data_IF_275563689077
#
_entry.id   IF_275563689077
#
_cell.length_a   1.000
_cell.length_b   1.000
_cell.length_c   1.000
_cell.angle_alpha   90.00
_cell.angle_beta   90.00
_cell.angle_gamma   90.00
#
_symmetry.space_group_name_H-M   'P 1'
#
loop_
_entity.id
_entity.type
_entity.pdbx_description
1 polymer ?
#
# COMPACT_ATOMS: atom_id res chain seq x y z
N UNK A 1 22.53 -18.85 -1.52
CA UNK A 1 21.43 -18.72 -1.94
C UNK A 1 21.08 -18.86 -3.52
N UNK A 2 20.53 -19.35 -4.41
CA UNK A 2 20.47 -20.11 -5.90
C UNK A 2 18.82 -19.39 -6.24
N UNK A 3 18.65 -19.58 -7.63
CA UNK A 3 17.23 -18.89 -7.49
C UNK A 3 17.15 -20.35 -8.97
N UNK A 4 15.65 -21.00 -8.67
CA UNK A 4 15.26 -22.43 -9.65
C UNK A 4 13.84 -21.59 -10.07
N UNK A 5 13.36 -21.98 -11.53
CA UNK A 5 12.27 -21.67 -12.09
C UNK A 5 11.34 -23.10 -11.92
N UNK A 6 10.06 -22.97 -11.40
CA UNK A 6 9.44 -24.10 -11.22
C UNK A 6 8.16 -23.59 -12.06
N UNK A 7 8.26 -25.15 -12.60
CA UNK A 7 7.20 -25.69 -13.73
C UNK A 7 5.68 -25.28 -13.36
N UNK A 8 5.01 -24.87 -14.28
CA UNK A 8 3.29 -24.43 -14.19
C UNK A 8 2.99 -25.59 -15.45
N UNK A 9 1.54 -25.88 -14.86
CA UNK A 9 0.55 -26.69 -15.85
C UNK A 9 -0.41 -25.99 -16.52
N UNK A 10 0.05 -24.19 -16.73
CA UNK A 10 -0.80 -23.60 -17.49
C UNK A 10 -0.70 -22.11 -17.15
N UNK A 11 -2.02 -21.29 -17.55
CA UNK A 11 -2.36 -19.90 -16.84
C UNK A 11 -3.04 -20.15 -15.36
N UNK A 12 -2.67 -19.38 -14.65
CA UNK A 12 -3.45 -18.85 -13.22
C UNK A 12 -4.13 -17.62 -13.15
N UNK A 13 -5.09 -17.65 -12.71
CA UNK A 13 -5.89 -16.21 -12.27
C UNK A 13 -6.22 -16.27 -10.63
N UNK A 14 -6.08 -17.34 -9.96
CA UNK A 14 -5.54 -17.23 -8.53
C UNK A 14 -3.82 -17.67 -8.43
N UNK A 15 -3.83 -16.87 -6.96
CA UNK A 15 -2.77 -16.72 -6.62
C UNK A 15 -2.64 -17.64 -4.69
N UNK A 16 -2.55 -18.57 -4.05
CA UNK A 16 -2.56 -18.64 -2.64
C UNK A 16 -1.29 -18.94 -2.64
N UNK A 17 -0.74 -18.49 -1.52
CA UNK A 17 0.41 -18.69 -0.73
C UNK A 17 0.58 -18.60 0.48
N UNK A 18 1.31 -19.49 1.35
CA UNK A 18 1.56 -20.05 3.35
C UNK A 18 2.99 -19.75 3.01
N UNK A 19 2.79 -19.14 4.40
CA UNK A 19 4.44 -18.97 4.75
C UNK A 19 5.41 -18.01 5.32
N UNK A 20 6.91 -17.75 5.33
CA UNK A 20 7.59 -17.15 5.36
C UNK A 20 8.18 -16.70 4.57
N UNK A 21 7.68 -15.58 3.31
CA UNK A 21 7.71 -15.46 2.02
C UNK A 21 7.68 -13.83 1.18
N UNK A 22 8.78 -13.26 1.05
CA UNK A 22 8.49 -11.97 0.23
C UNK A 22 7.81 -12.57 -1.39
N UNK A 23 6.82 -11.91 -1.90
CA UNK A 23 6.72 -12.04 -3.08
C UNK A 23 6.70 -10.51 -3.91
N UNK A 24 6.83 -11.30 -5.23
CA UNK A 24 7.13 -10.24 -6.10
C UNK A 24 6.30 -10.13 -7.48
N UNK A 25 5.27 -9.72 -7.91
CA UNK A 25 3.99 -10.34 -8.50
C UNK A 25 4.24 -9.37 -10.02
N UNK A 26 4.24 -9.85 -11.07
CA UNK A 26 5.03 -8.67 -12.60
C UNK A 26 3.96 -9.66 -13.31
N UNK A 27 2.94 -8.72 -14.01
CA UNK A 27 1.87 -8.81 -15.18
C UNK A 27 3.15 -9.17 -16.61
N UNK A 28 2.99 -10.02 -17.32
CA UNK A 28 3.81 -9.97 -18.32
C UNK A 28 3.05 -11.03 -19.81
N UNK A 29 3.49 -10.43 -20.90
CA UNK A 29 2.78 -10.87 -21.95
C UNK A 29 2.94 -12.36 -22.53
N UNK A 30 3.81 -12.79 -21.58
CA UNK A 30 4.97 -14.04 -22.34
C UNK A 30 4.04 -15.20 -21.25
N UNK A 31 4.68 -16.26 -21.58
CA UNK A 31 4.20 -17.57 -20.51
C UNK A 31 4.86 -17.23 -19.01
N UNK A 32 3.19 -17.18 -18.09
CA UNK A 32 3.80 -17.25 -16.69
C UNK A 32 5.25 -18.15 -16.24
N UNK A 33 5.22 -17.63 -15.17
CA UNK A 33 6.54 -18.46 -14.41
C UNK A 33 7.01 -17.80 -12.80
N UNK A 34 6.98 -19.12 -12.31
CA UNK A 34 7.65 -18.45 -10.84
C UNK A 34 9.16 -19.20 -10.64
N UNK A 35 9.88 -18.08 -10.31
CA UNK A 35 10.88 -18.03 -9.65
C UNK A 35 11.26 -17.73 -8.59
N UNK A 36 11.94 -19.04 -7.60
CA UNK A 36 11.91 -18.70 -6.25
C UNK A 36 13.60 -18.59 -5.92
N UNK A 37 13.93 -18.19 -5.38
CA UNK A 37 15.34 -17.53 -4.74
C UNK A 37 15.64 -17.85 -3.50
N UNK A 38 16.73 -19.08 -2.58
CA UNK A 38 16.25 -19.35 -1.42
C UNK A 38 18.19 -20.27 -1.65
N UNK A 39 18.03 -20.84 -0.28
CA UNK A 39 19.63 -21.55 -0.09
C UNK A 39 19.01 -22.95 -0.87
N UNK A 40 20.08 -23.29 -1.15
CA UNK A 40 20.32 -24.42 -2.30
C UNK A 40 19.33 -25.81 -1.55
N UNK A 41 19.79 -26.05 -0.37
CA UNK A 41 18.81 -27.06 0.61
C UNK A 41 17.73 -26.69 0.63
N UNK A 42 16.75 -25.89 0.45
CA UNK A 42 15.49 -25.96 0.88
C UNK A 42 15.20 -26.50 -0.61
N UNK A 43 15.71 -26.00 -2.16
CA UNK A 43 15.19 -26.99 -3.31
C UNK A 43 15.51 -27.90 -2.90
N UNK A 44 16.66 -28.49 -2.78
CA UNK A 44 17.14 -29.74 -3.27
C UNK A 44 16.43 -30.78 -2.17
N UNK A 45 16.02 -30.68 -1.03
CA UNK A 45 15.26 -31.04 0.21
C UNK A 45 13.89 -31.00 -0.79
N UNK A 46 13.36 -30.69 -1.47
CA UNK A 46 11.82 -30.38 -2.10
C UNK A 46 11.24 -30.05 -1.05
N UNK A 47 11.27 -29.01 -0.29
CA UNK A 47 10.57 -28.27 0.97
C UNK A 47 9.60 -27.34 0.42
N UNK A 48 9.64 -26.91 -1.37
CA UNK A 48 8.91 -26.15 -1.56
C UNK A 48 7.95 -27.29 -2.38
N UNK A 49 6.56 -26.60 -2.96
CA UNK A 49 5.69 -27.26 -3.74
C UNK A 49 5.64 -26.40 -4.54
N UNK A 50 5.35 -26.21 -5.38
CA UNK A 50 4.56 -25.00 -6.75
C UNK A 50 3.77 -26.06 -7.63
N UNK A 51 2.80 -25.68 -8.04
CA UNK A 51 1.55 -26.55 -8.67
C UNK A 51 0.74 -25.56 -8.67
N UNK A 52 0.03 -25.54 -10.40
CA UNK A 52 -1.21 -24.74 -10.83
C UNK A 52 -2.42 -25.97 -10.11
N UNK A 53 -3.61 -25.62 -9.22
CA UNK A 53 -4.43 -26.81 -9.02
C UNK A 53 -5.75 -26.25 -9.79
N UNK A 54 -6.45 -27.56 -10.38
CA UNK A 54 -8.33 -27.10 -10.54
C UNK A 54 -8.42 -26.15 -10.31
N UNK A 55 -9.04 -25.33 -11.46
CA UNK A 55 -9.53 -23.83 -11.10
C UNK A 55 -8.53 -22.82 -11.55
N UNK A 56 -7.38 -22.94 -11.87
CA UNK A 56 -6.87 -22.46 -12.46
C UNK A 56 -5.47 -21.38 -10.94
N UNK A 57 -5.24 -22.11 -9.99
CA UNK A 57 -5.00 -21.06 -8.73
C UNK A 57 -3.33 -21.64 -8.93
N UNK A 58 -2.41 -20.73 -8.93
CA UNK A 58 -1.18 -21.03 -8.37
C UNK A 58 -1.48 -21.37 -6.84
N UNK A 59 -0.48 -22.64 -6.20
CA UNK A 59 -0.41 -22.88 -4.94
C UNK A 59 1.30 -22.97 -4.78
N UNK A 60 1.29 -21.89 -3.99
CA UNK A 60 3.30 -22.05 -3.02
C UNK A 60 2.99 -22.20 -1.75
N UNK A 61 3.35 -23.94 -1.48
CA UNK A 61 3.38 -24.24 -0.26
C UNK A 61 5.23 -24.69 0.15
N UNK A 62 5.02 -24.49 1.50
CA UNK A 62 6.14 -24.73 2.20
C UNK A 62 5.99 -25.85 3.15
N UNK A 63 6.67 -26.86 3.12
CA UNK A 63 6.50 -28.15 4.34
C UNK A 63 6.80 -27.14 6.21
N UNK A 64 5.81 -27.89 6.78
CA UNK A 64 5.38 -27.26 8.09
C UNK A 64 6.61 -27.81 8.81
N UNK A 65 6.84 -26.85 9.71
CA UNK A 65 7.81 -27.41 11.10
C UNK A 65 9.40 -26.88 10.77
N UNK A 66 9.49 -26.28 9.53
CA UNK A 66 10.98 -25.82 9.76
C UNK A 66 11.31 -24.66 9.63
N UNK A 67 12.18 -24.16 10.22
CA UNK A 67 13.08 -22.79 9.89
C UNK A 67 13.82 -22.65 9.03
N UNK A 68 13.03 -21.77 7.70
CA UNK A 68 13.20 -21.42 6.96
C UNK A 68 14.19 -20.16 6.62
N UNK A 69 15.72 -20.31 5.86
CA UNK A 69 15.76 -19.08 5.61
C UNK A 69 14.92 -18.06 4.79
N UNK A 70 15.19 -16.60 4.20
CA UNK A 70 14.57 -15.89 3.58
C UNK A 70 14.18 -16.41 2.17
N UNK A 71 13.23 -15.88 1.66
CA UNK A 71 12.57 -17.27 0.68
C UNK A 71 11.96 -16.03 -0.17
N UNK A 72 12.50 -15.59 -1.42
CA UNK A 72 12.16 -14.34 -2.60
C UNK A 72 11.16 -15.65 -3.87
N UNK A 73 9.76 -15.24 -3.97
CA UNK A 73 8.89 -15.45 -4.96
C UNK A 73 8.62 -14.59 -6.05
N UNK A 74 9.32 -14.44 -6.72
CA UNK A 74 9.18 -14.04 -7.97
C UNK A 74 8.07 -14.49 -9.01
N UNK A 75 6.70 -14.19 -9.50
CA UNK A 75 5.62 -14.37 -9.90
C UNK A 75 4.87 -13.65 -11.10
N UNK A 76 5.60 -14.35 -12.33
CA UNK A 76 4.80 -13.98 -13.92
C UNK A 76 3.85 -14.09 -14.00
N UNK A 77 2.59 -13.20 -14.28
CA UNK A 77 1.28 -13.67 -14.58
C UNK A 77 1.20 -12.81 -15.83
N UNK A 78 -0.02 -13.81 -16.93
CA UNK A 78 -0.69 -13.26 -18.16
C UNK A 78 -1.74 -12.74 -17.55
N UNK A 79 -2.85 -13.72 -17.54
CA UNK A 79 -3.87 -13.78 -17.53
C UNK A 79 -4.45 -12.65 -16.08
N UNK A 80 -5.16 -11.82 -15.98
CA UNK A 80 -6.01 -11.10 -15.10
C UNK A 80 -5.81 -11.66 -13.58
N UNK A 81 -5.67 -11.21 -12.77
CA UNK A 81 -5.63 -12.40 -11.00
C UNK A 81 -7.21 -11.76 -10.93
N UNK A 82 -7.82 -12.74 -10.14
CA UNK A 82 -9.33 -12.32 -9.50
C UNK A 82 -9.34 -12.67 -8.08
N UNK A 83 -7.88 -13.69 -7.91
CA UNK A 83 -7.96 -13.53 -6.54
C UNK A 83 -6.58 -14.41 -5.79
N UNK A 84 -6.21 -13.26 -4.86
CA UNK A 84 -4.92 -13.30 -3.95
C UNK A 84 -4.95 -13.53 -2.69
N UNK A 85 -4.58 -14.63 -1.98
CA UNK A 85 -4.93 -15.07 -0.70
C UNK A 85 -3.41 -15.67 -0.23
N UNK A 86 -2.97 -14.77 1.22
CA UNK A 86 -1.58 -15.19 1.31
C UNK A 86 -1.72 -15.22 2.79
N UNK A 87 -1.40 -16.28 3.49
CA UNK A 87 -1.26 -16.92 4.77
C UNK A 87 0.30 -16.30 5.27
N UNK A 88 0.20 -16.44 6.55
CA UNK A 88 1.64 -16.56 7.47
C UNK A 88 2.53 -15.44 7.54
N UNK A 89 3.64 -15.05 7.76
CA UNK A 89 4.44 -14.38 7.51
C UNK A 89 4.57 -13.71 6.35
N UNK A 90 4.23 -12.71 5.63
CA UNK A 90 4.40 -12.30 4.35
C UNK A 90 4.40 -11.04 4.03
N UNK A 91 5.39 -10.76 3.13
CA UNK A 91 5.25 -9.14 1.99
C UNK A 91 4.98 -9.62 0.58
N UNK A 92 4.01 -8.53 0.04
CA UNK A 92 3.42 -9.01 -1.34
C UNK A 92 3.60 -7.78 -1.89
N UNK A 93 4.22 -7.36 -2.95
CA UNK A 93 4.57 -6.28 -3.80
C UNK A 93 4.09 -6.26 -5.51
N UNK A 94 3.46 -5.60 -5.98
CA UNK A 94 3.25 -5.57 -7.35
C UNK A 94 4.29 -4.55 -8.11
N UNK A 95 5.45 -5.27 -8.95
CA UNK A 95 6.18 -4.25 -9.63
C UNK A 95 5.26 -3.43 -10.61
N UNK A 96 4.52 -3.95 -11.47
CA UNK A 96 3.72 -3.01 -11.99
C UNK A 96 2.38 -2.69 -11.56
N UNK A 97 1.39 -1.74 -12.64
CA UNK A 97 -0.27 -2.15 -12.17
C UNK A 97 -0.77 -3.19 -11.87
N UNK A 98 -1.31 -3.84 -11.20
CA UNK A 98 -2.25 -4.88 -11.20
C UNK A 98 -3.65 -4.54 -12.11
N UNK A 99 -3.63 -4.94 -13.50
CA UNK A 99 -5.00 -4.60 -14.11
C UNK A 99 -5.75 -6.11 -14.19
N UNK A 100 -6.25 -6.49 -13.59
CA UNK A 100 -7.63 -7.31 -13.49
C UNK A 100 -8.91 -6.92 -14.54
N UNK A 101 -9.46 -8.31 -14.35
CA UNK A 101 -10.72 -8.30 -15.64
C UNK A 101 -11.57 -7.29 -15.45
N UNK A 102 -11.95 -6.43 -16.13
CA UNK A 102 -12.92 -5.52 -15.52
C UNK A 102 -14.35 -5.98 -15.55
N UNK A 103 -14.59 -7.13 -15.64
CA UNK A 103 -15.96 -7.29 -15.31
C UNK A 103 -16.19 -8.47 -14.48
N UNK A 104 -14.72 -9.02 -13.72
CA UNK A 104 -14.69 -9.69 -12.35
C UNK A 104 -14.54 -8.73 -10.70
N UNK A 105 -15.17 -9.66 -9.95
CA UNK A 105 -14.69 -9.23 -8.76
C UNK A 105 -13.46 -9.73 -8.37
N UNK A 106 -12.36 -8.49 -7.65
CA UNK A 106 -11.16 -9.06 -7.34
C UNK A 106 -10.91 -9.19 -5.75
N UNK A 107 -10.78 -10.25 -5.08
CA UNK A 107 -10.39 -10.83 -4.14
C UNK A 107 -8.85 -10.35 -3.67
N UNK A 108 -8.62 -10.00 -2.03
CA UNK A 108 -8.03 -10.21 -1.47
C UNK A 108 -7.61 -10.43 -0.24
N UNK A 109 -6.81 -11.63 0.47
CA UNK A 109 -7.48 -12.33 1.72
C UNK A 109 -5.83 -12.48 1.55
N UNK A 110 -5.43 -11.50 3.56
CA UNK A 110 -4.37 -11.63 4.18
C UNK A 110 -4.80 -12.23 5.53
N UNK A 111 -4.04 -13.39 5.83
CA UNK A 111 -4.61 -14.03 7.44
C UNK A 111 -2.76 -14.33 7.97
N UNK A 112 -2.39 -13.37 8.72
CA UNK A 112 -1.43 -13.64 9.72
C UNK A 112 -0.05 -11.69 9.87
N UNK A 113 0.97 -11.75 9.88
CA UNK A 113 1.63 -10.91 10.21
C UNK A 113 2.41 -10.41 8.49
N UNK A 114 2.19 -9.23 8.04
CA UNK A 114 2.69 -8.69 6.67
C UNK A 114 2.48 -7.68 6.15
N UNK A 115 3.30 -7.24 4.97
CA UNK A 115 3.05 -6.13 4.42
C UNK A 115 2.66 -6.20 2.50
N UNK A 116 1.73 -5.38 2.72
CA UNK A 116 1.09 -5.64 1.07
C UNK A 116 1.20 -4.01 0.50
N UNK A 117 1.54 -4.11 -0.82
CA UNK A 117 1.72 -2.92 -1.01
C UNK A 117 1.63 -2.81 -2.68
N UNK A 118 0.26 -2.38 -2.97
CA UNK A 118 -0.54 -3.28 -4.82
C UNK A 118 -1.20 -1.36 -4.97
N UNK A 119 -0.96 -1.37 -6.73
CA UNK A 119 -1.22 -0.44 -7.08
C UNK A 119 -2.17 -1.41 -8.25
N UNK A 120 -3.83 -0.86 -8.62
CA UNK A 120 -4.49 -1.34 -8.81
C UNK A 120 -4.91 -0.52 -10.27
N UNK A 121 -5.52 -1.11 -11.50
CA UNK A 121 -6.40 -0.44 -12.18
C UNK A 121 -7.81 -1.07 -12.74
N UNK A 122 -8.25 -1.44 -11.92
CA UNK A 122 -9.95 -2.48 -11.96
C UNK A 122 -10.53 -1.81 -12.46
N UNK A 123 -11.43 -1.90 -13.50
CA UNK A 123 -13.39 -1.54 -13.53
C UNK A 123 -13.93 -2.08 -12.71
N UNK A 124 -14.32 -3.16 -11.87
CA UNK A 124 -14.93 -3.67 -10.99
C UNK A 124 -15.33 -3.50 -9.81
N UNK A 125 -15.55 -4.05 -9.16
CA UNK A 125 -15.94 -4.19 -7.36
C UNK A 125 -14.86 -5.21 -7.01
N UNK A 126 -13.97 -4.60 -5.92
CA UNK A 126 -12.95 -4.91 -5.14
C UNK A 126 -13.32 -5.68 -3.90
N UNK A 127 -13.05 -6.68 -3.34
CA UNK A 127 -12.79 -7.38 -1.94
C UNK A 127 -11.81 -7.20 -1.07
N UNK A 128 -11.36 -6.54 -0.13
CA UNK A 128 -10.05 -6.90 0.97
C UNK A 128 -10.57 -7.06 2.30
N UNK A 129 -10.10 -8.58 2.30
CA UNK A 129 -9.91 -8.90 3.75
C UNK A 129 -8.74 -9.08 4.43
N UNK A 130 -8.11 -8.76 5.74
CA UNK A 130 -6.98 -8.07 6.06
C UNK A 130 -7.16 -9.24 7.71
N UNK A 131 -7.00 -10.22 7.96
CA UNK A 131 -7.02 -11.06 9.64
C UNK A 131 -5.67 -10.59 9.96
N UNK A 132 -5.06 -10.02 11.04
CA UNK A 132 -4.03 -10.22 11.55
C UNK A 132 -2.80 -8.66 11.79
N UNK A 133 -1.86 -8.59 11.59
CA UNK A 133 -0.99 -7.39 12.01
C UNK A 133 -0.35 -7.26 10.75
N UNK A 134 -0.15 -6.00 10.31
CA UNK A 134 0.66 -5.25 9.41
C UNK A 134 0.13 -4.33 8.48
N UNK A 135 0.59 -3.72 7.09
CA UNK A 135 0.69 -2.64 6.47
C UNK A 135 0.15 -3.29 5.45
N UNK A 136 -1.13 -2.13 4.81
CA UNK A 136 -1.65 -2.59 3.77
C UNK A 136 -1.67 -1.14 2.98
N UNK A 137 -1.02 -0.86 1.97
CA UNK A 137 -1.04 -0.45 0.59
C UNK A 137 -1.71 -0.09 -0.16
N UNK A 138 -2.93 0.40 -0.40
CA UNK A 138 -3.31 0.25 -1.84
C UNK A 138 -3.56 1.56 -2.70
N UNK A 139 -3.49 1.75 -4.05
CA UNK A 139 -3.18 2.95 -4.68
C UNK A 139 -3.98 2.44 -6.01
N UNK A 140 -4.06 3.44 -6.93
CA UNK A 140 -4.22 3.32 -8.12
C UNK A 140 -6.20 3.72 -8.44
N UNK A 141 -6.59 3.28 -9.26
CA UNK A 141 -8.01 3.28 -10.00
C UNK A 141 -8.93 2.33 -9.51
N UNK A 142 -9.74 2.30 -8.76
CA UNK A 142 -10.91 1.29 -9.19
C UNK A 142 -12.43 1.93 -8.80
N UNK A 143 -13.14 1.44 -10.36
CA UNK A 143 -14.68 2.13 -10.89
C UNK A 143 -15.27 1.42 -10.31
N UNK A 144 -15.25 0.01 -9.32
CA UNK A 144 -16.43 -0.26 -8.75
C UNK A 144 -16.42 0.28 -7.45
N UNK A 145 -17.16 -0.67 -6.24
CA UNK A 145 -17.18 -0.42 -4.96
C UNK A 145 -16.03 -1.52 -4.12
N UNK A 146 -16.12 -0.66 -3.01
CA UNK A 146 -14.59 -1.63 -2.16
C UNK A 146 -15.34 -2.22 -1.39
N UNK A 147 -15.24 -3.55 -0.95
CA UNK A 147 -15.28 -3.96 0.27
C UNK A 147 -14.31 -4.14 1.09
N UNK A 148 -13.89 -3.84 2.30
CA UNK A 148 -12.58 -3.84 3.18
C UNK A 148 -13.33 -4.35 4.77
N UNK A 149 -12.64 -5.68 4.86
CA UNK A 149 -12.99 -6.20 5.63
C UNK A 149 -11.81 -6.40 6.94
N UNK A 150 -11.23 -5.89 7.67
CA UNK A 150 -10.16 -5.41 8.60
C UNK A 150 -10.68 -5.89 9.72
N UNK A 151 -9.59 -6.87 10.49
CA UNK A 151 -9.40 -7.30 11.98
C UNK A 151 -8.27 -7.54 12.83
N UNK A 152 -7.56 -7.47 13.47
CA UNK A 152 -6.76 -7.35 14.33
C UNK A 152 -5.71 -6.31 14.68
N UNK A 153 -4.90 -6.56 14.36
CA UNK A 153 -3.77 -5.14 14.59
C UNK A 153 -3.13 -4.06 13.05
N UNK A 154 -4.08 -4.13 12.02
CA UNK A 154 -3.26 -3.67 10.73
C UNK A 154 -3.88 -2.14 10.54
N UNK A 155 -2.80 -1.41 10.11
CA UNK A 155 -2.50 0.02 9.48
C UNK A 155 -3.42 -0.73 7.41
N UNK A 156 -4.40 0.07 7.45
CA UNK A 156 -4.90 0.10 6.19
C UNK A 156 -5.25 1.22 5.45
N UNK A 157 -3.83 1.50 4.38
CA UNK A 157 -4.29 2.85 4.06
C UNK A 157 -4.62 2.86 2.23
N UNK A 158 -6.03 3.10 1.79
CA UNK A 158 -6.47 3.03 0.66
C UNK A 158 -6.82 4.48 0.51
N UNK A 159 -6.25 5.69 0.61
CA UNK A 159 -7.10 6.72 0.04
C UNK A 159 -6.26 7.37 -1.07
N UNK A 160 -5.31 6.49 -1.51
CA UNK A 160 -4.64 6.82 -3.02
C UNK A 160 -5.29 5.77 -4.06
N UNK A 161 -6.62 5.21 -3.36
CA UNK A 161 -7.36 4.16 -4.33
C UNK A 161 -8.55 4.53 -4.28
N UNK A 162 -9.06 5.39 -4.31
CA UNK A 162 -10.43 5.68 -5.01
C UNK A 162 -10.82 5.19 -5.28
N UNK A 163 -12.52 4.72 -4.66
CA UNK A 163 -13.15 3.69 -4.77
C UNK A 163 -14.85 4.42 -5.29
N UNK A 164 -15.95 3.80 -5.41
CA UNK A 164 -16.99 4.19 -6.13
C UNK A 164 -17.90 4.42 -4.89
N UNK A 165 -18.03 3.52 -4.04
CA UNK A 165 -18.88 2.96 -2.63
C UNK A 165 -17.74 2.49 -1.88
N UNK A 166 -17.51 2.79 -0.76
CA UNK A 166 -16.66 2.02 0.13
C UNK A 166 -17.45 1.23 1.31
N UNK A 167 -17.44 0.15 1.47
CA UNK A 167 -17.78 -0.47 2.63
C UNK A 167 -16.87 -0.82 3.55
N UNK A 168 -16.38 -0.35 4.81
CA UNK A 168 -15.39 -1.06 5.55
C UNK A 168 -15.61 -1.20 6.72
N UNK A 169 -15.39 -2.69 7.35
CA UNK A 169 -15.77 -2.89 8.35
C UNK A 169 -14.39 -3.41 9.27
N UNK A 170 -14.57 -2.53 10.62
CA UNK A 170 -13.21 -2.73 11.39
C UNK A 170 -13.22 -3.65 12.32
N UNK A 171 -12.90 -4.59 12.76
CA UNK A 171 -13.04 -5.16 13.74
C UNK A 171 -11.55 -5.21 14.77
N UNK A 172 -11.59 -4.87 16.31
CA UNK A 172 -10.23 -5.39 16.71
C UNK A 172 -9.40 -4.05 17.10
N UNK A 173 -8.68 -4.10 16.59
CA UNK A 173 -7.57 -2.61 17.11
C UNK A 173 -6.56 -2.47 15.79
N UNK A 174 -6.84 -1.07 15.63
CA UNK A 174 -5.80 -0.46 14.23
C UNK A 174 -6.38 0.75 14.05
N UNK A 175 -5.95 1.08 12.33
CA UNK A 175 -6.35 2.03 11.68
C UNK A 175 -6.58 2.25 10.03
N UNK A 176 -7.60 2.57 9.51
CA UNK A 176 -8.21 2.30 8.26
C UNK A 176 -8.28 4.20 7.68
N UNK A 177 -7.57 3.93 6.41
CA UNK A 177 -7.24 5.36 6.01
C UNK A 177 -8.06 4.91 4.45
N UNK A 178 -9.53 5.15 4.14
CA UNK A 178 -10.34 5.06 2.93
C UNK A 178 -11.14 6.33 2.17
N UNK A 179 -11.22 5.99 1.07
CA UNK A 179 -11.68 7.21 -0.24
C UNK A 179 -13.07 6.39 -0.85
N UNK A 180 -14.02 6.53 -0.87
CA UNK A 180 -15.44 6.39 -1.96
C UNK A 180 -15.91 7.72 -2.24
N UNK A 181 -15.78 7.76 -3.80
CA UNK A 181 -15.60 8.95 -4.06
C UNK A 181 -17.90 9.41 -4.18
N UNK A 182 -18.74 8.55 -4.01
CA UNK A 182 -20.03 8.54 -4.00
C UNK A 182 -20.08 8.39 -2.68
N UNK A 183 -19.78 7.44 -1.74
CA UNK A 183 -19.85 7.62 -0.24
C UNK A 183 -18.74 6.27 0.69
N UNK A 184 -18.89 6.23 1.53
CA UNK A 184 -18.37 5.36 2.51
C UNK A 184 -19.69 5.40 3.47
N UNK A 185 -19.26 3.52 3.87
CA UNK A 185 -20.39 2.96 4.78
C UNK A 185 -19.19 2.51 6.06
N UNK A 186 -19.09 3.14 7.29
CA UNK A 186 -18.12 2.25 8.21
C UNK A 186 -19.44 1.73 9.33
N UNK A 187 -18.60 0.21 9.57
CA UNK A 187 -18.46 -0.29 10.79
C UNK A 187 -17.94 -0.68 11.03
N UNK A 188 -17.58 -0.24 12.68
CA UNK A 188 -16.56 -0.87 13.63
C UNK A 188 -17.10 -0.89 14.89
N UNK A 189 -16.35 -2.31 15.54
CA UNK A 189 -16.37 -2.85 16.69
C UNK A 189 -14.84 -3.01 17.24
N UNK A 190 -14.52 -2.15 18.02
CA UNK A 190 -13.17 -2.48 18.44
C UNK A 190 -12.50 -1.21 18.72
N UNK A 191 -11.14 -1.23 18.70
CA UNK A 191 -10.23 0.34 19.43
C UNK A 191 -9.35 0.52 18.17
N UNK A 192 -10.21 1.67 17.41
CA UNK A 192 -9.41 1.89 16.32
C UNK A 192 -9.61 3.34 15.67
N UNK A 193 -8.82 3.66 14.23
CA UNK A 193 -8.81 5.12 13.61
C UNK A 193 -9.77 4.89 12.15
N UNK A 194 -11.00 4.93 11.87
CA UNK A 194 -11.00 5.08 10.50
C UNK A 194 -11.29 6.36 10.11
N UNK A 195 -10.19 6.89 9.09
CA UNK A 195 -10.15 8.11 8.42
C UNK A 195 -10.45 8.06 7.10
N UNK A 196 -11.88 8.81 6.73
CA UNK A 196 -12.18 8.20 5.60
C UNK A 196 -12.40 9.85 4.84
N UNK A 197 -12.57 9.63 3.21
CA UNK A 197 -12.97 10.30 2.38
C UNK A 197 -14.26 10.24 1.55
N UNK A 198 -15.19 11.67 1.57
CA UNK A 198 -16.16 11.30 0.41
C UNK A 198 -17.26 10.93 1.55
N UNK A 199 -19.00 11.25 0.78
CA UNK A 199 -19.64 11.71 1.80
C UNK A 199 -19.82 10.04 2.56
N UNK A 200 -19.97 10.57 3.63
CA UNK A 200 -20.27 9.46 4.89
C UNK A 200 -22.16 9.27 4.30
N UNK A 201 -22.32 7.83 4.48
CA UNK A 201 -23.23 7.57 3.85
C UNK A 201 -24.23 6.54 5.23
N UNK A 202 -23.28 6.03 5.88
CA UNK A 202 -23.57 5.59 7.18
C UNK A 202 -22.63 4.96 8.04
N UNK A 203 -23.03 5.29 9.54
CA UNK A 203 -21.58 4.48 10.56
C UNK A 203 -22.43 3.85 11.46
N UNK A 204 -21.90 2.73 12.01
CA UNK A 204 -22.54 1.76 12.99
C UNK A 204 -20.97 1.76 14.00
N UNK A 205 -21.19 2.33 15.38
CA UNK A 205 -19.77 2.19 16.63
C UNK A 205 -20.23 1.48 17.67
N UNK A 206 -19.31 0.10 17.72
CA UNK A 206 -20.05 -0.11 18.68
C UNK A 206 -19.03 -0.62 20.23
N UNK A 207 -17.76 0.26 19.63
CA UNK A 207 -16.62 -0.17 20.23
C UNK A 207 -15.97 1.27 20.81
N UNK A 208 -14.30 1.36 21.68
CA UNK A 208 -13.69 2.52 22.11
C UNK A 208 -12.63 2.92 20.44
N UNK A 209 -13.41 3.29 19.51
CA UNK A 209 -12.94 4.26 18.29
C UNK A 209 -13.26 5.12 17.89
N UNK A 210 -12.66 6.10 17.03
CA UNK A 210 -12.41 7.22 16.50
C UNK A 210 -12.69 6.98 14.65
N UNK A 211 -14.07 7.82 14.54
CA UNK A 211 -14.23 7.92 12.88
C UNK A 211 -13.85 9.80 12.35
N UNK A 212 -13.50 10.11 11.64
CA UNK A 212 -12.83 11.13 11.25
C UNK A 212 -13.14 11.52 9.77
N UNK A 213 -13.29 12.50 8.93
CA UNK A 213 -12.98 12.83 7.87
C UNK A 213 -11.40 12.50 7.57
N UNK A 214 -11.13 12.78 6.51
CA UNK A 214 -9.14 12.60 6.42
C UNK A 214 -9.21 14.13 5.68
N UNK A 215 -8.79 15.29 6.84
CA UNK A 215 -8.34 16.39 5.75
C UNK A 215 -6.90 16.62 5.09
N UNK A 216 -6.96 16.69 3.76
CA UNK A 216 -4.93 16.71 3.31
C UNK A 216 -4.74 17.70 4.00
N UNK A 217 -3.60 17.39 4.26
CA UNK A 217 -2.63 18.22 4.87
C UNK A 217 -2.26 19.17 3.69
N UNK A 218 -2.53 20.18 3.48
CA UNK A 218 -2.21 21.24 2.37
C UNK A 218 -0.48 20.60 2.91
N UNK A 219 0.84 20.03 2.21
CA UNK A 219 2.02 20.31 2.47
C UNK A 219 2.29 21.81 2.20
N UNK A 220 2.20 22.79 3.09
CA UNK A 220 2.63 23.85 2.83
C UNK A 220 3.93 23.63 2.64
N UNK A 221 4.73 24.29 1.41
CA UNK A 221 5.74 24.39 1.30
C UNK A 221 6.08 25.59 1.99
N UNK A 222 7.07 24.96 2.62
CA UNK A 222 7.63 25.35 3.80
C UNK A 222 8.61 27.08 2.81
N UNK A 223 8.36 27.78 2.83
CA UNK A 223 9.30 29.01 2.16
C UNK A 223 10.17 28.99 3.00
N UNK A 224 11.34 28.65 1.48
CA UNK A 224 13.00 28.58 2.59
C UNK A 224 13.06 30.09 2.87
N UNK A 225 13.11 29.95 4.22
CA UNK A 225 13.85 31.04 5.05
C UNK A 225 15.09 30.77 5.52
N UNK A 226 16.10 31.77 4.40
CA UNK A 226 17.30 31.78 4.49
C UNK A 226 17.66 32.14 6.00
N UNK A 227 18.41 31.24 6.29
CA UNK A 227 19.56 31.83 7.58
C UNK A 227 20.60 32.00 7.72
N UNK A 228 20.95 33.52 7.40
CA UNK A 228 22.55 33.97 7.35
C UNK A 228 21.93 35.70 7.74
N UNK A 229 22.05 35.70 8.96
CA UNK A 229 21.84 37.39 9.77
C UNK A 229 22.72 37.19 10.47
N UNK A 230 23.92 37.08 9.81
CA UNK A 230 25.38 37.10 10.83
C UNK A 230 25.35 38.96 10.84
N UNK A 231 25.76 38.63 12.26
CA UNK A 231 26.13 40.03 13.12
C UNK A 231 26.54 41.18 12.20
N UNK A 232 26.23 42.37 12.32
CA UNK A 232 27.13 43.63 11.88
C UNK A 232 26.64 44.41 12.50
N UNK A 233 27.04 44.94 13.74
CA UNK A 233 26.63 46.22 14.63
C UNK A 233 27.49 46.80 13.11
N UNK A 234 26.55 47.86 13.37
CA UNK A 234 27.33 49.03 12.61
C UNK A 234 26.62 50.36 13.21
N UNK A 235 27.66 51.20 13.18
CA UNK A 235 27.57 52.41 14.20
C UNK A 235 26.67 53.56 13.75
N UNK A 236 26.26 54.08 14.72
CA UNK A 236 25.09 55.49 14.87
C UNK A 236 25.87 56.67 14.32
N UNK A 237 26.67 56.52 14.35
CA UNK A 237 27.24 57.86 13.40
C UNK A 237 27.71 57.99 11.87
N UNK A 238 27.46 56.85 11.11
CA UNK A 238 27.33 56.60 9.70
C UNK A 238 26.20 57.34 9.41
N UNK A 239 25.12 57.61 9.66
CA UNK A 239 23.70 58.59 9.44
C UNK A 239 23.64 60.03 9.31
N UNK A 240 25.04 60.22 10.09
CA UNK A 240 25.16 62.04 10.26
C UNK A 240 26.46 62.28 8.80
N UNK A 241 26.89 61.86 7.99
CA UNK A 241 27.81 62.10 6.96
C UNK A 241 27.34 62.45 5.45
N UNK A 242 25.67 61.55 5.41
CA UNK A 242 25.38 61.41 3.87
C UNK A 242 24.24 62.69 4.00
N UNK A 243 23.73 63.48 5.22
CA UNK A 243 23.00 64.62 5.58
C UNK A 243 23.85 65.88 4.99
N UNK A 244 24.98 65.77 5.38
CA UNK A 244 25.99 66.91 4.87
C UNK A 244 26.40 67.54 3.94
N UNK A 245 26.01 66.06 3.11
CA UNK A 245 27.20 66.29 1.35
C UNK A 245 26.12 66.77 0.36
N UNK A 246 24.73 66.87 0.66
CA UNK A 246 23.60 67.29 -0.04
C UNK A 246 23.02 68.89 0.01
N UNK A 247 23.59 69.26 0.96
CA UNK A 247 23.38 70.66 1.29
C UNK A 247 24.47 71.59 0.89
N UNK A 248 25.95 71.29 0.30
CA UNK A 248 26.70 71.75 -0.28
C UNK A 248 26.52 72.16 -1.84
N UNK A 249 25.59 71.11 -2.56
CA UNK A 249 25.83 70.99 -4.11
C UNK A 249 24.04 71.76 -4.70
N UNK A 250 24.35 73.04 -3.79
CA UNK A 250 23.12 73.87 -4.19
C UNK A 250 23.42 74.86 -4.62
N UNK A 251 24.85 75.19 -3.92
CA UNK A 251 25.17 76.69 -3.74
C UNK A 251 26.56 77.19 -4.32
N UNK A 252 26.52 76.30 -5.74
CA UNK A 252 27.74 76.80 -6.95
C UNK A 252 27.09 75.78 -7.93
N UNK A 253 25.81 76.57 -8.55
CA UNK A 253 25.77 76.51 -10.39
C UNK A 253 24.34 76.60 -10.53
#
# INVERSE_FOLDING_TARGET
MISEKYPLDGDFIKIQASAHIEFELARVNSEPSVIIETEEWVHTRRLITVSTRPNDCLDIKLVSGINYPAIKVYVSYRTPLVDLAIDGTSSMRSKNVLVSNPSSLLNIAHSGTGTIIFEFQHDSNINVAILGTGQFILSGRVRGNGRLSVSGTPRLDALACPMKIVTIEMSGTGLARVYGVEGVHITMSGVGTICYRGPLLGQITSGLGWISECILEQTSEKPLHSSSKSDKIMDRNQRLMVILAITVFFLFF
#
